data_IF_410654440487
#
_entry.id   IF_410654440487
#
_cell.length_a   1.000
_cell.length_b   1.000
_cell.length_c   1.000
_cell.angle_alpha   90.00
_cell.angle_beta   90.00
_cell.angle_gamma   90.00
#
_symmetry.space_group_name_H-M   'P 1'
#
loop_
_entity.id
_entity.type
_entity.pdbx_description
1 polymer ?
#
# COMPACT_ATOMS: atom_id res chain seq x y z
N UNK A 1 -9.72 -13.30 17.07
CA UNK A 1 -8.09 -13.35 16.34
C UNK A 1 -7.24 -12.78 17.44
N UNK A 2 -6.27 -13.75 17.74
CA UNK A 2 -5.78 -12.64 18.74
C UNK A 2 -4.83 -11.76 18.70
N UNK A 3 -4.50 -10.51 19.93
CA UNK A 3 -4.07 -9.29 19.95
C UNK A 3 -2.59 -9.08 19.14
N UNK A 4 -1.86 -10.60 19.82
CA UNK A 4 -0.33 -10.60 19.18
C UNK A 4 -0.15 -10.52 17.78
N UNK A 5 -1.14 -11.27 17.20
CA UNK A 5 -0.85 -11.13 15.77
C UNK A 5 -0.39 -9.86 14.85
N UNK A 6 -1.97 -9.02 16.00
CA UNK A 6 -2.11 -7.70 15.17
C UNK A 6 -0.88 -7.00 15.53
N UNK A 7 -0.15 -6.66 16.97
CA UNK A 7 0.76 -6.19 17.10
C UNK A 7 1.93 -6.92 16.17
N UNK A 8 2.33 -7.87 16.02
CA UNK A 8 3.48 -8.77 15.20
C UNK A 8 3.31 -8.09 13.22
N UNK A 9 2.17 -7.89 13.44
CA UNK A 9 1.72 -7.17 11.96
C UNK A 9 2.12 -5.94 11.68
N UNK A 10 1.38 -5.13 12.46
CA UNK A 10 2.14 -4.11 13.16
C UNK A 10 3.40 -3.40 12.98
N UNK A 11 3.97 -4.04 14.00
CA UNK A 11 5.18 -3.93 14.14
C UNK A 11 6.67 -4.26 13.19
N UNK A 12 6.20 -5.63 12.36
CA UNK A 12 6.78 -5.64 10.94
C UNK A 12 6.48 -4.51 9.89
N UNK A 13 5.04 -3.92 9.81
CA UNK A 13 4.98 -3.18 8.80
C UNK A 13 5.84 -1.38 9.08
N UNK A 14 5.79 -1.26 10.54
CA UNK A 14 6.48 -0.28 11.06
C UNK A 14 7.92 -0.51 10.52
N UNK A 15 8.76 -1.78 11.06
CA UNK A 15 9.74 -1.89 10.59
C UNK A 15 10.32 -1.78 9.06
N UNK A 16 9.59 -2.12 8.29
CA UNK A 16 9.56 -2.07 6.50
C UNK A 16 9.58 -0.93 6.40
N UNK A 17 8.59 0.34 6.96
CA UNK A 17 8.69 1.57 6.69
C UNK A 17 9.92 2.08 7.17
N UNK A 18 10.18 1.81 8.51
CA UNK A 18 11.88 2.71 9.04
C UNK A 18 12.79 2.12 7.76
N UNK A 19 12.92 1.27 7.90
CA UNK A 19 13.71 0.65 6.75
C UNK A 19 14.25 1.36 5.46
N UNK A 20 12.87 1.72 4.84
CA UNK A 20 12.56 2.31 3.69
C UNK A 20 12.98 4.17 4.05
N UNK A 21 12.64 4.71 4.97
CA UNK A 21 13.20 5.91 5.29
C UNK A 21 14.63 5.73 5.59
N UNK A 22 15.29 5.05 6.05
CA UNK A 22 16.49 4.03 6.75
C UNK A 22 17.44 4.73 4.98
N UNK A 23 17.16 4.22 3.97
CA UNK A 23 17.35 4.02 2.56
C UNK A 23 17.14 4.93 2.11
N UNK A 24 16.09 6.03 1.97
CA UNK A 24 16.12 7.20 1.25
C UNK A 24 15.93 8.55 2.63
N UNK A 25 16.16 9.20 1.60
CA UNK A 25 16.42 11.07 1.69
C UNK A 25 14.59 11.15 2.12
N UNK A 26 13.93 10.76 1.26
CA UNK A 26 12.72 11.33 1.28
C UNK A 26 11.68 10.27 0.58
N UNK A 27 10.88 10.01 0.95
CA UNK A 27 9.80 9.03 0.16
C UNK A 27 8.37 10.27 -0.44
N UNK A 28 7.51 9.51 -1.58
CA UNK A 28 6.77 9.93 -1.85
C UNK A 28 5.76 8.75 -1.63
N UNK A 29 4.97 9.24 -0.33
CA UNK A 29 4.19 8.12 0.21
C UNK A 29 2.70 8.13 -0.58
N UNK A 30 2.26 7.10 -1.47
CA UNK A 30 0.76 7.21 -1.62
C UNK A 30 0.20 6.27 -1.30
N UNK A 31 -1.39 6.51 -1.41
CA UNK A 31 -2.02 5.88 -0.61
C UNK A 31 -3.29 5.93 -1.67
N UNK A 32 -3.97 4.25 -2.05
CA UNK A 32 -5.14 4.50 -3.39
C UNK A 32 -5.74 2.81 -1.99
N UNK A 33 -7.20 3.61 -2.17
CA UNK A 33 -8.20 2.44 -1.85
C UNK A 33 -8.55 1.77 -2.98
N UNK A 34 -8.37 0.96 -3.94
CA UNK A 34 -8.58 0.04 -5.32
C UNK A 34 -9.85 -0.75 -4.80
N UNK A 35 -10.57 -0.97 -5.58
CA UNK A 35 -12.53 -1.49 -5.29
C UNK A 35 -12.87 -2.03 -6.95
N UNK A 36 -13.88 -2.84 -6.65
CA UNK A 36 -14.59 -3.30 -7.96
C UNK A 36 -15.58 -2.23 -8.13
N UNK A 37 -16.10 -1.90 -9.50
CA UNK A 37 -17.23 -1.49 -9.53
C UNK A 37 -18.65 -2.47 -8.84
N UNK A 38 -19.43 -1.77 -8.51
CA UNK A 38 -20.98 -2.29 -7.92
C UNK A 38 -21.51 -3.12 -9.08
N UNK A 39 -21.71 -3.12 -10.23
CA UNK A 39 -21.66 -4.09 -11.15
C UNK A 39 -20.91 -4.92 -11.48
N UNK A 40 -19.95 -5.37 -10.92
CA UNK A 40 -18.57 -6.38 -11.24
C UNK A 40 -18.75 -7.13 -9.49
N UNK A 41 -19.43 -6.19 -8.47
CA UNK A 41 -18.70 -6.78 -6.68
C UNK A 41 -19.24 -8.36 -6.81
N UNK A 42 -20.36 -8.05 -6.94
CA UNK A 42 -20.94 -9.74 -6.67
C UNK A 42 -20.14 -10.99 -7.19
N UNK A 43 -19.98 -10.79 -8.42
CA UNK A 43 -19.45 -11.93 -9.07
C UNK A 43 -17.73 -12.37 -9.14
N UNK A 44 -17.04 -11.04 -7.99
CA UNK A 44 -15.88 -11.71 -7.68
C UNK A 44 -15.59 -12.19 -6.56
N UNK A 45 -14.48 -13.07 -7.08
CA UNK A 45 -14.02 -13.91 -6.18
C UNK A 45 -13.09 -13.21 -5.20
N UNK A 46 -12.62 -13.60 -3.96
CA UNK A 46 -11.24 -13.48 -3.28
C UNK A 46 -10.04 -14.11 -4.33
N UNK A 47 -10.24 -15.79 -4.69
CA UNK A 47 -9.35 -16.31 -5.86
C UNK A 47 -9.27 -15.06 -7.07
N UNK A 48 -10.09 -14.22 -8.02
CA UNK A 48 -9.81 -13.31 -8.80
C UNK A 48 -9.32 -11.81 -8.01
N UNK A 49 -9.59 -11.64 -6.88
CA UNK A 49 -8.69 -10.49 -6.19
C UNK A 49 -7.33 -10.92 -6.05
N UNK A 50 -7.01 -11.70 -5.45
CA UNK A 50 -5.66 -12.31 -5.17
C UNK A 50 -4.47 -12.72 -6.60
N UNK A 51 -5.39 -12.79 -7.85
CA UNK A 51 -4.89 -12.56 -8.69
C UNK A 51 -4.66 -11.85 -9.52
N UNK A 52 -5.80 -10.37 -9.23
CA UNK A 52 -5.53 -9.22 -9.74
C UNK A 52 -4.63 -8.53 -8.74
N UNK A 53 -4.13 -8.93 -7.81
CA UNK A 53 -3.23 -8.34 -6.88
C UNK A 53 -1.83 -8.95 -7.34
N UNK A 54 -1.93 -10.00 -7.54
CA UNK A 54 -0.69 -10.95 -7.76
C UNK A 54 -0.60 -10.28 -9.37
N UNK A 55 -1.05 -9.81 -10.54
CA UNK A 55 -0.74 -9.52 -11.33
C UNK A 55 -0.27 -7.87 -11.54
N UNK A 56 -0.92 -6.94 -10.32
CA UNK A 56 -0.19 -5.47 -10.37
C UNK A 56 0.92 -5.81 -9.94
N UNK A 57 1.25 -6.53 -8.94
CA UNK A 57 2.67 -6.99 -8.40
C UNK A 57 3.84 -7.04 -9.14
N UNK A 58 3.37 -8.25 -9.95
CA UNK A 58 4.15 -8.72 -10.84
C UNK A 58 4.39 -7.62 -12.25
N UNK A 59 3.44 -6.84 -12.73
CA UNK A 59 3.63 -6.00 -13.58
C UNK A 59 4.59 -4.98 -13.12
N UNK A 60 4.33 -4.47 -12.06
CA UNK A 60 5.30 -3.35 -11.28
C UNK A 60 6.70 -3.96 -11.36
N UNK A 61 7.04 -5.09 -11.51
CA UNK A 61 9.09 -5.19 -11.31
C UNK A 61 9.00 -4.62 -12.84
N UNK A 62 8.22 -4.84 -14.02
CA UNK A 62 8.64 -4.77 -15.58
C UNK A 62 8.26 -3.12 -15.90
N UNK A 63 7.38 -2.60 -15.35
CA UNK A 63 6.24 -1.58 -15.88
C UNK A 63 7.26 -0.24 -15.29
N UNK A 64 8.37 0.03 -16.18
CA UNK A 64 8.54 1.60 -16.00
C UNK A 64 7.85 2.51 -15.89
N UNK A 65 7.24 3.02 -16.60
CA UNK A 65 6.20 4.17 -17.22
C UNK A 65 5.35 4.24 -15.70
N UNK A 66 4.69 3.27 -14.95
CA UNK A 66 3.84 3.77 -14.03
C UNK A 66 4.81 3.11 -12.63
N UNK A 67 5.58 1.84 -12.82
CA UNK A 67 5.88 2.17 -11.33
C UNK A 67 7.63 1.97 -11.21
N UNK A 68 8.47 2.67 -11.91
CA UNK A 68 9.78 2.23 -12.15
C UNK A 68 10.57 3.42 -11.20
N UNK A 69 9.63 4.22 -10.46
CA UNK A 69 9.93 4.91 -9.45
C UNK A 69 9.49 4.34 -7.95
N UNK A 70 8.96 2.99 -8.13
CA UNK A 70 8.36 2.68 -6.93
C UNK A 70 9.38 1.28 -5.92
N UNK A 71 10.11 1.86 -4.98
CA UNK A 71 10.60 1.27 -3.88
C UNK A 71 10.26 0.49 -3.04
N UNK A 72 8.75 0.22 -3.04
CA UNK A 72 8.00 -0.62 -1.85
C UNK A 72 6.51 -0.48 -1.75
N UNK A 73 5.89 -1.10 -1.25
CA UNK A 73 4.69 -1.32 -1.35
C UNK A 73 3.59 -2.09 0.25
N UNK A 74 2.97 -1.81 0.25
CA UNK A 74 1.79 -2.56 1.42
C UNK A 74 0.54 -2.52 0.57
N UNK A 75 -0.15 -4.19 1.01
CA UNK A 75 -1.11 -4.12 0.05
C UNK A 75 -2.89 -5.12 1.46
N UNK A 76 -3.67 -4.50 1.73
CA UNK A 76 -4.38 -5.36 2.31
C UNK A 76 -5.58 -5.27 1.20
N UNK A 77 -5.93 -7.19 1.76
CA UNK A 77 -7.67 -7.13 1.22
C UNK A 77 -8.43 -7.29 2.03
N UNK A 78 -9.46 -7.10 1.80
CA UNK A 78 -10.26 -7.21 2.63
C UNK A 78 -11.91 -6.85 1.40
N UNK A 79 -12.67 -8.23 2.03
CA UNK A 79 -14.34 -8.51 1.52
C UNK A 79 -15.35 -8.26 2.14
N UNK A 80 -16.00 -6.90 2.15
CA UNK A 80 -17.09 -6.84 3.37
C UNK A 80 -18.45 -7.94 2.51
N UNK A 81 -19.04 -8.21 3.92
CA UNK A 81 -20.49 -8.77 4.55
C UNK A 81 -20.91 -8.70 2.89
N UNK A 82 -20.84 -7.76 1.83
CA UNK A 82 -21.83 -8.00 0.93
C UNK A 82 -20.92 -8.33 -0.61
N UNK A 83 -20.02 -9.12 -0.39
CA UNK A 83 -18.79 -9.41 -1.13
C UNK A 83 -18.17 -8.12 -2.08
N UNK A 84 -18.20 -6.92 -1.46
CA UNK A 84 -17.32 -5.77 -2.02
C UNK A 84 -16.27 -6.43 -1.39
N UNK A 85 -15.31 -6.26 -2.55
CA UNK A 85 -14.03 -6.66 -2.63
C UNK A 85 -13.30 -5.12 -2.43
N UNK A 86 -12.27 -4.98 -1.47
CA UNK A 86 -11.51 -3.65 -1.41
C UNK A 86 -9.91 -4.20 -1.01
N UNK A 87 -9.17 -2.92 -1.92
CA UNK A 87 -7.59 -3.37 -1.09
C UNK A 87 -7.07 -2.07 -1.08
N UNK A 88 -7.05 -1.92 0.07
CA UNK A 88 -6.22 -0.70 0.90
C UNK A 88 -4.30 -0.93 0.17
N UNK A 89 -4.07 0.15 -0.45
CA UNK A 89 -2.93 -0.40 -0.80
C UNK A 89 -2.13 1.32 -0.71
N UNK A 90 -0.46 1.16 0.25
CA UNK A 90 0.50 2.03 0.39
C UNK A 90 1.15 1.78 -1.02
N UNK A 91 1.97 2.64 -1.66
CA UNK A 91 3.20 2.69 -2.44
C UNK A 91 4.08 4.04 -2.44
N UNK A 92 5.39 3.55 -1.89
CA UNK A 92 6.75 4.58 -1.46
C UNK A 92 7.24 3.88 -3.00
N UNK A 93 7.14 5.60 -3.39
CA UNK A 93 8.40 5.69 -4.48
C UNK A 93 9.22 6.44 -4.29
N UNK A 94 10.49 6.76 -4.80
CA UNK A 94 11.44 7.78 -4.45
C UNK A 94 11.27 8.88 -4.58
N UNK A 95 10.99 9.91 -3.52
CA UNK A 95 10.68 11.22 -3.27
C UNK A 95 11.79 11.86 -3.70
N UNK A 96 12.69 11.83 -3.99
CA UNK A 96 14.00 12.09 -5.05
C UNK A 96 13.63 12.13 -6.83
N UNK A 97 12.76 11.70 -7.09
CA UNK A 97 12.03 10.97 -8.38
C UNK A 97 10.78 11.58 -8.90
N UNK A 98 9.83 11.30 -7.90
CA UNK A 98 8.43 11.97 -7.68
C UNK A 98 8.31 12.84 -6.33
N UNK A 99 7.31 14.20 -6.92
CA UNK A 99 7.20 14.88 -6.29
C UNK A 99 5.41 15.13 -6.11
N UNK A 100 4.58 14.63 -7.11
CA UNK A 100 3.37 15.15 -6.92
C UNK A 100 2.71 13.19 -6.72
N UNK A 101 2.12 13.11 -5.45
CA UNK A 101 2.05 11.98 -4.45
C UNK A 101 0.41 11.38 -5.58
N UNK A 102 -0.42 12.72 -5.57
CA UNK A 102 -2.15 12.62 -6.49
C UNK A 102 -1.77 12.25 -7.71
N UNK A 103 -0.93 12.63 -8.24
CA UNK A 103 -0.52 12.58 -9.88
C UNK A 103 -0.32 11.49 -9.75
N UNK A 104 0.91 10.63 -8.98
CA UNK A 104 1.02 9.53 -9.33
C UNK A 104 0.12 8.53 -8.74
N UNK A 105 -0.68 8.59 -7.67
CA UNK A 105 -1.56 7.95 -7.09
C UNK A 105 -3.10 7.49 -8.32
N UNK A 106 -3.15 8.54 -9.31
CA UNK A 106 -4.04 8.37 -10.89
C UNK A 106 -3.28 7.62 -11.25
N UNK A 107 -2.45 7.77 -11.69
CA UNK A 107 -1.46 6.59 -12.48
C UNK A 107 -1.88 5.66 -11.73
N UNK A 108 -1.39 5.18 -10.86
CA UNK A 108 -1.21 3.79 -10.05
C UNK A 108 -3.28 3.56 -10.36
N UNK A 109 -3.74 4.25 -10.10
CA UNK A 109 -5.34 3.98 -10.04
C UNK A 109 -6.22 3.58 -11.38
N UNK A 110 -5.77 4.33 -12.37
CA UNK A 110 -5.97 4.53 -14.16
C UNK A 110 -5.53 2.97 -14.34
N UNK A 111 -3.97 2.72 -14.03
CA UNK A 111 -3.60 1.18 -14.31
C UNK A 111 -4.24 -0.15 -13.44
N UNK A 112 -4.50 0.07 -12.27
CA UNK A 112 -5.76 -0.63 -11.79
C UNK A 112 -7.13 -0.52 -12.63
N UNK A 113 -7.83 0.19 -12.82
CA UNK A 113 -8.70 0.49 -13.55
C UNK A 113 -8.48 -0.22 -14.99
N UNK A 114 -7.52 0.05 -15.46
CA UNK A 114 -8.21 0.21 -17.01
C UNK A 114 -7.08 -1.38 -17.62
N UNK A 115 -5.65 -1.67 -16.70
CA UNK A 115 -4.66 -2.80 -17.30
C UNK A 115 -4.84 -4.29 -16.51
N UNK A 116 -5.03 -4.08 -15.08
CA UNK A 116 -5.16 -4.97 -13.78
C UNK A 116 -6.55 -5.59 -14.41
N UNK A 117 -7.66 -4.67 -14.04
CA UNK A 117 -9.20 -5.28 -13.76
C UNK A 117 -9.63 -5.12 -15.23
N UNK A 118 -9.29 -4.73 -16.20
CA UNK A 118 -9.38 -4.58 -17.46
C UNK A 118 -11.20 -3.74 -17.60
N UNK A 119 -10.76 -2.94 -16.87
CA UNK A 119 -12.44 -1.68 -16.73
C UNK A 119 -13.37 -2.07 -15.58
N UNK A 120 -12.73 -3.22 -14.70
CA UNK A 120 -14.00 -3.60 -13.81
C UNK A 120 -13.42 -3.42 -12.13
N UNK A 121 -12.67 -2.37 -12.52
CA UNK A 121 -12.18 -1.98 -11.09
C UNK A 121 -12.64 -0.08 -10.89
N UNK A 122 -12.47 0.33 -9.71
CA UNK A 122 -11.91 1.54 -9.70
C UNK A 122 -11.26 2.00 -8.67
N UNK A 123 -10.72 3.25 -8.55
CA UNK A 123 -10.21 3.43 -7.08
C UNK A 123 -10.43 4.85 -6.55
N UNK A 124 -10.15 4.91 -5.26
CA UNK A 124 -9.92 6.37 -4.38
C UNK A 124 -8.67 6.99 -4.12
N UNK A 125 -8.29 7.61 -5.12
CA UNK A 125 -7.09 8.41 -4.33
C UNK A 125 -7.25 9.30 -3.03
N UNK A 126 -6.65 8.81 -2.00
CA UNK A 126 -6.49 9.06 -1.09
C UNK A 126 -5.56 10.33 -0.96
N UNK A 127 -4.69 10.73 -1.88
CA UNK A 127 -3.72 12.10 -1.83
C UNK A 127 -4.29 12.96 -2.02
N UNK A 128 -5.44 13.18 -2.29
CA UNK A 128 -6.29 14.65 -2.76
C UNK A 128 -7.07 14.75 -1.69
N UNK A 129 -7.46 13.64 -0.41
CA UNK A 129 -8.43 14.30 0.33
C UNK A 129 -7.00 15.12 1.68
N UNK A 130 -7.76 15.83 2.42
CA UNK A 130 -7.05 16.97 3.54
C UNK A 130 -7.40 15.82 4.96
N UNK A 131 -6.31 15.63 5.20
CA UNK A 131 -6.52 14.84 7.06
C UNK A 131 -5.97 15.90 7.81
N UNK A 132 -5.99 15.75 9.08
CA UNK A 132 -6.26 16.31 10.60
C UNK A 132 -4.47 15.81 10.51
N UNK A 133 -4.17 14.54 10.74
CA UNK A 133 -3.05 13.99 10.95
C UNK A 133 -2.75 12.69 9.95
N UNK A 134 -1.90 14.04 8.40
CA UNK A 134 -1.50 13.81 7.28
C UNK A 134 -0.27 13.30 7.58
N UNK A 135 -0.35 11.51 7.07
CA UNK A 135 1.00 10.66 6.82
C UNK A 135 1.33 10.68 5.39
N UNK A 136 1.08 10.87 4.58
CA UNK A 136 0.72 10.72 3.25
C UNK A 136 1.26 12.08 1.94
N UNK A 137 2.03 11.77 1.13
CA UNK A 137 2.42 12.56 0.01
C UNK A 137 3.70 12.64 0.40
N UNK A 138 4.48 13.71 0.24
CA UNK A 138 6.08 13.82 0.34
C UNK A 138 6.19 13.76 1.64
N UNK A 139 7.49 12.89 2.16
CA UNK A 139 7.89 12.98 3.67
C UNK A 139 9.55 13.07 3.56
N UNK A 140 10.14 13.32 4.35
CA UNK A 140 11.71 13.74 4.23
C UNK A 140 11.78 12.63 5.66
N UNK A 141 12.66 11.53 5.56
CA UNK A 141 13.11 10.47 6.85
C UNK A 141 14.00 11.93 8.38
N UNK A 142 14.01 13.52 8.04
CA UNK A 142 13.69 13.79 9.57
C UNK A 142 12.33 14.36 9.68
N UNK A 143 11.73 14.33 9.13
CA UNK A 143 10.00 14.65 9.81
C UNK A 143 9.50 13.81 9.99
N UNK A 144 9.95 13.27 11.27
CA UNK A 144 9.66 12.44 12.61
C UNK A 144 7.74 12.25 13.21
N UNK A 145 7.15 13.61 12.93
CA UNK A 145 5.75 13.73 13.21
C UNK A 145 4.97 13.17 11.40
N UNK A 146 5.42 13.35 10.93
CA UNK A 146 4.62 12.73 9.31
C UNK A 146 5.27 11.30 9.32
N UNK A 147 5.97 11.08 9.84
CA UNK A 147 6.20 9.65 9.62
C UNK A 147 5.95 8.46 10.72
N UNK A 148 5.52 9.40 11.84
CA UNK A 148 4.79 8.62 12.92
C UNK A 148 3.37 8.76 12.42
N UNK A 149 2.58 10.05 11.54
CA UNK A 149 1.20 9.66 11.21
C UNK A 149 1.42 9.10 10.20
N UNK A 150 2.12 8.37 9.22
CA UNK A 150 2.42 7.55 8.67
C UNK A 150 1.91 6.21 9.28
N UNK A 151 2.51 5.45 10.02
CA UNK A 151 2.82 4.72 10.81
C UNK A 151 0.83 4.22 11.37
N UNK A 152 0.60 5.64 12.21
CA UNK A 152 -0.54 5.22 13.02
C UNK A 152 -1.87 5.59 12.42
N UNK A 153 -1.66 6.04 11.60
CA UNK A 153 -3.08 6.70 10.96
C UNK A 153 -3.31 6.08 9.40
N UNK A 154 -2.12 6.24 8.59
CA UNK A 154 -2.13 6.28 7.12
C UNK A 154 -2.21 4.22 7.10
N UNK A 155 -1.07 3.63 7.92
CA UNK A 155 -0.22 2.64 7.48
C UNK A 155 -1.52 1.74 8.37
N UNK A 156 -1.43 2.09 10.02
CA UNK A 156 -2.65 1.46 11.23
C UNK A 156 -3.70 1.10 10.07
N UNK A 157 -4.16 2.13 9.58
CA UNK A 157 -5.62 1.84 8.72
C UNK A 157 -5.76 0.34 7.89
N UNK A 158 -4.66 0.17 7.25
CA UNK A 158 -4.55 -1.10 6.99
C UNK A 158 -4.32 -2.05 8.11
N UNK A 159 -4.16 -2.14 8.70
CA UNK A 159 -4.24 -3.51 10.22
C UNK A 159 -5.35 -3.31 10.71
N UNK A 160 -6.29 -2.57 10.70
CA UNK A 160 -7.54 -2.45 11.61
C UNK A 160 -8.35 -3.39 10.96
N UNK A 161 -8.63 -4.36 11.46
CA UNK A 161 -9.47 -5.64 12.19
C UNK A 161 -11.14 -4.60 11.83
N UNK A 162 -11.42 -4.06 11.12
CA UNK A 162 -12.82 -3.98 10.80
C UNK A 162 -13.57 -4.80 10.23
N UNK A 163 -14.92 -5.20 10.37
CA UNK A 163 -16.03 -5.82 9.86
C UNK A 163 -15.49 -7.02 8.78
N UNK A 164 -14.69 -6.37 7.77
CA UNK A 164 -14.43 -6.54 6.49
C UNK A 164 -12.97 -7.49 6.38
N UNK A 165 -12.96 -8.25 6.85
CA UNK A 165 -11.91 -9.26 6.50
C UNK A 165 -11.99 -10.85 6.12
N UNK A 166 -11.17 -10.97 5.21
CA UNK A 166 -10.65 -12.18 4.21
C UNK A 166 -10.28 -13.63 4.81
N UNK A 167 -9.98 -13.19 6.57
CA UNK A 167 -9.67 -14.42 6.97
C UNK A 167 -10.92 -15.80 7.72
N UNK A 168 -12.18 -15.02 7.47
CA UNK A 168 -13.07 -16.04 7.31
C UNK A 168 -13.91 -16.55 5.98
N UNK A 169 -13.40 -16.20 5.17
CA UNK A 169 -13.93 -16.20 3.74
C UNK A 169 -12.71 -17.17 2.97
N UNK A 170 -11.60 -16.80 3.41
CA UNK A 170 -10.27 -17.79 3.09
C UNK A 170 -10.71 -18.79 2.51
N UNK A 171 -10.74 -19.85 1.70
CA UNK A 171 -10.43 -21.34 1.38
C UNK A 171 -9.03 -22.25 1.30
N UNK A 172 -8.08 -21.10 1.04
CA UNK A 172 -6.59 -21.33 1.00
C UNK A 172 -5.79 -21.07 2.16
N UNK A 173 -5.46 -21.78 3.31
CA UNK A 173 -4.64 -20.87 4.55
C UNK A 173 -3.28 -20.14 4.14
N UNK A 174 -2.89 -20.42 2.98
CA UNK A 174 -1.61 -19.29 2.71
C UNK A 174 -2.12 -17.97 2.03
N UNK A 175 -3.49 -17.72 1.61
CA UNK A 175 -4.08 -16.52 1.36
C UNK A 175 -3.61 -15.62 2.32
N UNK A 176 -3.05 -14.05 2.38
CA UNK A 176 -2.58 -13.72 3.47
C UNK A 176 -3.55 -12.09 3.07
N UNK A 177 -3.86 -12.04 4.24
CA UNK A 177 -4.51 -10.47 4.29
C UNK A 177 -4.27 -9.80 3.87
N UNK A 178 -2.84 -9.39 4.57
CA UNK A 178 -1.82 -8.28 4.45
C UNK A 178 -0.82 -8.77 3.36
N UNK A 179 -0.28 -7.78 2.28
CA UNK A 179 1.15 -8.27 1.57
C UNK A 179 2.03 -6.61 1.85
N UNK A 180 3.27 -7.23 1.86
CA UNK A 180 4.25 -5.82 1.48
C UNK A 180 5.53 -6.46 0.19
N UNK A 181 5.92 -5.76 0.59
CA UNK A 181 7.33 -5.53 -0.37
C UNK A 181 8.81 -6.17 0.41
N UNK A 182 9.55 -7.02 -0.01
CA UNK A 182 10.71 -7.42 0.27
C UNK A 182 11.36 -6.61 1.74
N UNK A 183 11.94 -6.51 2.72
CA UNK A 183 13.21 -6.16 3.48
C UNK A 183 14.24 -5.22 2.83
N UNK A 184 14.32 -3.84 2.54
CA UNK A 184 15.38 -3.44 1.81
C UNK A 184 16.69 -3.98 2.27
N UNK A 185 17.69 -4.10 1.87
CA UNK A 185 19.02 -4.09 2.21
C UNK A 185 19.41 -3.09 2.49
N UNK A 186 19.80 -2.38 3.63
CA UNK A 186 21.04 -1.53 4.25
C UNK A 186 21.94 -1.11 2.85
N UNK A 187 21.66 0.21 2.65
CA UNK A 187 22.83 0.75 2.01
C UNK A 187 24.33 1.18 2.93
N UNK A 188 24.66 1.33 1.75
CA UNK A 188 26.40 1.37 2.21
C UNK A 188 26.52 2.79 3.08
N UNK A 189 26.95 2.91 4.17
CA UNK A 189 27.70 4.12 4.89
C UNK A 189 28.54 5.34 4.55
N UNK A 190 28.68 5.20 2.94
CA UNK A 190 28.75 6.01 1.96
C UNK A 190 27.67 7.08 1.97
N UNK A 191 28.60 8.37 2.84
CA UNK A 191 27.86 9.90 2.53
C UNK A 191 27.32 10.61 3.73
N UNK A 192 26.84 11.41 3.69
CA UNK A 192 26.45 12.19 4.62
C UNK A 192 26.08 11.54 6.07
N UNK A 193 26.35 11.09 6.92
CA UNK A 193 25.84 10.13 8.21
C UNK A 193 24.45 11.09 8.56
N UNK A 194 23.37 10.45 8.64
CA UNK A 194 21.82 10.48 9.38
C UNK A 194 21.99 10.92 10.70
N UNK A 195 23.03 10.22 11.72
CA UNK A 195 23.07 10.60 12.90
C UNK A 195 23.86 11.71 13.49
N UNK A 196 23.63 13.06 13.24
CA UNK A 196 24.66 13.99 13.81
C UNK A 196 22.71 14.95 14.63
#
# INVERSE_FOLDING_TARGET
MSNDKLKRRRESINNYIDALFENNSKLCVIRLDLKYKQEFSKDMTLEDMSADVKRMLDNRRNNETVFGTNIGYIMKKEISKNKNGHIHALFFDDGNKVQKAAYKADQIGNYWSDNITKGKGCYENCNRRKYQNNGIGMTNYTDKEKINNLKEYAAAYLCKTDEQSIDEIKTNLKDRAIVRGTMPKPKSKAGRPRNQ
#
